data_IF_634328609125
#
_entry.id   IF_634328609125
#
_cell.length_a   1.000
_cell.length_b   1.000
_cell.length_c   1.000
_cell.angle_alpha   90.00
_cell.angle_beta   90.00
_cell.angle_gamma   90.00
#
_symmetry.space_group_name_H-M   'P 1'
#
loop_
_entity.id
_entity.type
_entity.pdbx_description
1 polymer ?
#
# COMPACT_ATOMS: atom_id res chain seq x y z
N UNK A 1 -22.96 13.28 -17.25
CA UNK A 1 -21.92 12.63 -16.35
C UNK A 1 -21.15 12.26 -17.57
N UNK A 2 -19.62 12.86 -17.36
CA UNK A 2 -18.58 12.39 -17.90
C UNK A 2 -18.12 11.36 -17.84
N UNK A 3 -17.41 10.70 -19.33
CA UNK A 3 -16.58 9.37 -19.30
C UNK A 3 -15.85 8.95 -18.33
N UNK A 4 -15.50 7.92 -17.85
CA UNK A 4 -14.80 7.44 -17.27
C UNK A 4 -13.65 7.46 -18.39
N UNK A 5 -12.48 8.02 -18.75
CA UNK A 5 -10.96 7.92 -19.26
C UNK A 5 -10.53 6.89 -19.18
N UNK A 6 -9.98 7.47 -17.91
CA UNK A 6 -9.15 6.50 -17.46
C UNK A 6 -8.50 5.78 -15.44
N UNK A 7 -8.08 5.18 -15.59
CA UNK A 7 -8.27 4.23 -13.78
C UNK A 7 -6.39 4.06 -13.37
N UNK A 8 -6.06 4.40 -12.99
CA UNK A 8 -5.17 4.26 -12.14
C UNK A 8 -5.30 3.30 -10.85
N UNK A 9 -4.16 2.04 -10.96
CA UNK A 9 -4.35 1.28 -10.25
C UNK A 9 -3.24 1.73 -9.09
N UNK A 10 -3.15 1.98 -7.92
CA UNK A 10 -2.24 1.92 -7.22
C UNK A 10 -1.01 0.94 -6.71
N UNK A 11 -1.77 -0.43 -6.50
CA UNK A 11 -1.60 -1.66 -6.85
C UNK A 11 -2.40 -2.84 -6.55
N UNK A 12 -1.78 -3.70 -6.57
CA UNK A 12 -2.68 -5.36 -6.53
C UNK A 12 -3.40 -5.71 -5.30
N UNK A 13 -3.35 -5.15 -4.43
CA UNK A 13 -4.87 -5.66 -3.67
C UNK A 13 -5.91 -5.47 -3.67
N UNK A 14 -6.65 -6.42 -3.34
CA UNK A 14 -8.13 -6.79 -4.01
C UNK A 14 -9.08 -6.09 -3.71
N UNK A 15 -8.98 -4.84 -3.13
CA UNK A 15 -9.67 -3.51 -2.89
C UNK A 15 -9.55 -2.45 -3.75
N UNK A 16 -8.17 -2.78 -4.23
CA UNK A 16 -7.43 -1.76 -5.03
C UNK A 16 -7.77 -2.01 -7.00
N UNK A 17 -7.88 -3.71 -6.68
CA UNK A 17 -8.14 -4.15 -8.55
C UNK A 17 -9.14 -4.67 -8.67
N UNK A 18 -9.60 -5.37 -7.69
CA UNK A 18 -10.64 -6.25 -8.44
C UNK A 18 -11.94 -5.69 -8.56
N UNK A 19 -12.38 -4.14 -9.06
CA UNK A 19 -13.29 -3.40 -8.96
C UNK A 19 -12.75 -3.28 -10.61
N UNK A 20 -11.74 -3.61 -11.38
CA UNK A 20 -11.47 -3.33 -12.65
C UNK A 20 -11.83 -3.36 -13.88
N UNK A 21 -13.01 -4.27 -14.02
CA UNK A 21 -13.56 -4.52 -15.21
C UNK A 21 -15.10 -4.07 -14.89
N UNK A 22 -15.22 -3.59 -13.94
CA UNK A 22 -16.63 -2.74 -13.84
C UNK A 22 -16.33 -1.26 -14.80
N UNK A 23 -15.01 -0.64 -14.67
CA UNK A 23 -14.51 0.43 -15.08
C UNK A 23 -13.97 0.03 -16.71
N UNK A 24 -13.70 -1.28 -17.13
CA UNK A 24 -13.35 -2.20 -18.15
C UNK A 24 -14.51 -1.73 -19.13
N UNK A 25 -15.79 -2.50 -18.19
CA UNK A 25 -17.24 -2.70 -19.42
C UNK A 25 -17.65 -1.13 -19.32
N UNK A 26 -17.46 0.03 -19.48
CA UNK A 26 -17.51 1.26 -19.48
C UNK A 26 -16.63 2.10 -20.30
N UNK A 27 -15.13 1.12 -20.92
CA UNK A 27 -14.32 1.32 -21.82
C UNK A 27 -13.37 2.31 -21.60
N UNK A 28 -13.13 2.26 -19.62
CA UNK A 28 -11.93 3.04 -19.63
C UNK A 28 -10.56 1.83 -19.69
N UNK A 29 -9.39 3.05 -19.94
CA UNK A 29 -8.15 2.23 -20.13
C UNK A 29 -7.89 2.01 -18.72
N UNK A 30 -7.19 1.22 -18.38
CA UNK A 30 -6.57 0.57 -16.82
C UNK A 30 -4.97 0.81 -17.14
N UNK A 31 -4.74 1.39 -16.67
CA UNK A 31 -2.61 2.21 -16.38
C UNK A 31 -2.41 1.72 -14.79
N UNK A 32 -1.75 1.09 -14.99
CA UNK A 32 -0.52 0.47 -13.47
C UNK A 32 0.68 0.39 -13.43
N UNK A 33 1.64 -0.18 -12.66
CA UNK A 33 2.70 -0.38 -12.63
C UNK A 33 3.45 -1.18 -12.74
N UNK A 34 4.16 -1.07 -14.60
CA UNK A 34 5.00 -2.95 -14.87
C UNK A 34 5.19 -3.84 -13.66
N UNK A 35 5.69 -3.78 -12.82
CA UNK A 35 5.60 -4.90 -11.50
C UNK A 35 4.22 -5.58 -11.70
N UNK A 36 3.20 -5.16 -11.60
CA UNK A 36 2.04 -5.96 -11.67
C UNK A 36 1.84 -7.02 -12.68
N UNK A 37 2.72 -7.12 -13.82
CA UNK A 37 2.81 -7.96 -14.44
C UNK A 37 3.71 -9.25 -13.88
N UNK A 38 4.63 -9.22 -12.84
CA UNK A 38 5.25 -10.15 -12.23
C UNK A 38 4.12 -10.49 -11.45
N UNK A 39 3.17 -10.02 -10.76
CA UNK A 39 1.99 -10.69 -10.11
C UNK A 39 1.32 -11.27 -10.41
N UNK A 40 0.83 -10.96 -12.07
CA UNK A 40 -0.37 -11.63 -12.97
C UNK A 40 0.61 -13.00 -13.48
N UNK A 41 1.77 -13.16 -13.96
CA UNK A 41 2.46 -13.97 -14.43
C UNK A 41 2.79 -15.52 -13.31
N UNK A 42 2.32 -14.87 -12.23
CA UNK A 42 2.42 -16.16 -11.50
C UNK A 42 0.82 -16.87 -11.08
N UNK A 43 1.01 -17.75 -9.87
CA UNK A 43 -0.19 -18.63 -9.74
C UNK A 43 -0.68 -17.59 -8.34
N UNK A 44 -0.12 -16.43 -7.92
CA UNK A 44 -0.57 -16.08 -6.87
C UNK A 44 -1.79 -15.00 -6.87
N UNK A 45 -2.18 -14.62 -8.38
CA UNK A 45 -3.38 -13.68 -8.43
C UNK A 45 -5.07 -14.98 -8.20
N UNK A 46 -4.88 -16.40 -9.16
CA UNK A 46 -5.67 -17.23 -8.70
C UNK A 46 -5.98 -17.59 -7.24
N UNK A 47 -4.99 -17.82 -6.70
CA UNK A 47 -4.86 -18.12 -5.45
C UNK A 47 -5.71 -17.32 -4.72
N UNK A 48 -5.07 -16.32 -4.73
CA UNK A 48 -5.80 -14.82 -4.03
C UNK A 48 -7.26 -14.78 -4.57
N UNK A 49 -7.67 -14.62 -5.47
CA UNK A 49 -9.11 -14.36 -5.86
C UNK A 49 -9.73 -15.83 -5.00
N UNK A 50 -9.55 -16.67 -5.57
CA UNK A 50 -10.31 -17.78 -4.83
C UNK A 50 -10.21 -17.37 -3.42
N UNK A 51 -8.97 -17.75 -2.28
CA UNK A 51 -9.39 -17.11 -1.04
C UNK A 51 -10.85 -15.56 -1.13
N UNK A 52 -10.29 -14.82 -1.59
CA UNK A 52 -11.46 -13.40 -1.42
C UNK A 52 -12.74 -13.55 -1.84
N UNK A 53 -12.90 -14.99 -3.26
CA UNK A 53 -14.23 -15.44 -3.12
C UNK A 53 -14.94 -15.77 -1.69
N UNK A 54 -14.23 -16.26 -0.82
CA UNK A 54 -14.63 -17.29 0.12
C UNK A 54 -14.71 -16.32 1.07
N UNK A 55 -13.69 -14.99 1.47
CA UNK A 55 -13.70 -14.23 2.94
C UNK A 55 -14.19 -12.77 2.68
N UNK A 56 -14.97 -12.50 1.42
CA UNK A 56 -15.33 -11.36 1.00
C UNK A 56 -16.31 -11.04 0.65
N UNK A 57 -17.40 -12.60 0.17
CA UNK A 57 -18.55 -12.59 -0.28
C UNK A 57 -19.51 -11.97 0.53
N UNK A 58 -20.68 -10.89 -0.15
CA UNK A 58 -20.73 -11.21 -1.79
C UNK A 58 -20.19 -10.18 -2.54
N UNK A 59 -19.23 -9.55 -2.18
CA UNK A 59 -18.65 -8.16 -2.74
C UNK A 59 -17.58 -8.97 -3.82
N UNK A 60 -17.07 -9.87 -4.03
CA UNK A 60 -16.26 -10.60 -4.72
C UNK A 60 -16.56 -12.18 -4.20
N UNK A 61 -17.05 -12.37 -5.86
CA UNK A 61 -17.63 -13.92 -6.36
C UNK A 61 -17.41 -14.55 -7.48
N UNK A 62 -18.14 -15.40 -8.03
CA UNK A 62 -18.07 -16.05 -9.19
C UNK A 62 -17.60 -15.20 -10.64
N UNK A 63 -18.58 -13.90 -10.04
CA UNK A 63 -17.94 -13.02 -11.66
C UNK A 63 -16.76 -11.89 -11.47
N UNK A 64 -16.62 -12.38 -10.33
CA UNK A 64 -15.27 -11.43 -9.91
C UNK A 64 -14.09 -11.84 -10.79
N UNK A 65 -13.68 -11.50 -11.95
CA UNK A 65 -12.25 -10.88 -12.64
C UNK A 65 -11.05 -10.41 -12.44
N UNK A 66 -10.29 -11.12 -12.63
CA UNK A 66 -8.59 -10.56 -13.32
C UNK A 66 -8.65 -9.68 -14.21
N UNK A 67 -8.09 -8.56 -13.28
CA UNK A 67 -8.17 -7.16 -15.29
C UNK A 67 -6.97 -7.17 -15.17
N UNK A 68 -5.80 -7.29 -16.36
CA UNK A 68 -4.76 -6.94 -16.82
C UNK A 68 -4.87 -5.55 -17.05
N UNK A 69 -3.79 -4.64 -16.74
CA UNK A 69 -3.82 -3.19 -17.06
C UNK A 69 -3.52 -3.12 -18.75
N UNK A 70 -3.94 -2.02 -19.23
CA UNK A 70 -4.03 -1.87 -20.75
C UNK A 70 -2.27 -1.26 -20.97
N UNK A 71 -2.25 -0.28 -20.09
CA UNK A 71 -0.92 0.55 -20.08
C UNK A 71 -0.11 -0.01 -18.63
N UNK A 72 1.13 -0.01 -19.04
CA UNK A 72 2.28 -0.36 -17.33
C UNK A 72 3.21 0.82 -17.69
N UNK A 73 3.32 1.52 -16.82
CA UNK A 73 4.13 3.01 -16.52
C UNK A 73 5.25 2.25 -14.92
N UNK A 74 6.34 2.48 -15.06
CA UNK A 74 7.84 1.87 -14.89
C UNK A 74 9.09 3.28 -14.45
N UNK A 75 8.36 4.50 -14.83
CA UNK A 75 9.00 5.79 -14.72
C UNK A 75 8.15 6.74 -13.95
N UNK A 76 8.84 7.77 -13.57
CA UNK A 76 7.60 9.36 -13.74
C UNK A 76 6.99 9.24 -14.70
N UNK A 77 5.56 9.66 -15.26
CA UNK A 77 4.80 9.68 -16.36
C UNK A 77 3.60 10.62 -16.36
N UNK A 78 3.49 11.73 -17.39
CA UNK A 78 2.70 12.73 -17.24
C UNK A 78 1.51 12.14 -18.60
N UNK A 79 0.44 12.83 -18.42
CA UNK A 79 -0.41 12.97 -18.85
C UNK A 79 -1.67 14.04 -19.20
N UNK A 80 -2.20 14.72 -19.60
CA UNK A 80 -3.10 15.38 -19.42
C UNK A 80 -5.05 15.46 -19.66
N UNK A 81 -5.94 15.40 -19.30
CA UNK A 81 -7.35 15.43 -19.44
C UNK A 81 -8.20 16.50 -19.11
N UNK A 82 -8.58 16.66 -19.84
CA UNK A 82 -9.80 17.99 -19.78
C UNK A 82 -8.91 19.44 -19.15
N UNK A 83 -7.88 19.85 -19.50
CA UNK A 83 -6.74 20.70 -19.35
C UNK A 83 -6.26 20.23 -17.86
N UNK A 84 -6.33 19.22 -16.80
CA UNK A 84 -5.98 19.48 -15.81
C UNK A 84 -4.67 18.08 -15.89
N UNK A 85 -3.53 18.54 -15.60
CA UNK A 85 -2.55 17.85 -15.50
C UNK A 85 -1.88 16.51 -14.27
N UNK A 86 -1.79 15.61 -14.61
CA UNK A 86 -1.66 14.41 -13.82
C UNK A 86 -0.21 14.29 -13.88
N UNK A 87 0.74 13.30 -12.83
CA UNK A 87 1.60 12.67 -12.56
C UNK A 87 2.13 11.62 -12.28
N UNK A 88 2.31 10.52 -12.81
CA UNK A 88 2.38 9.19 -11.94
C UNK A 88 3.67 9.19 -11.43
N UNK A 89 3.80 8.75 -10.51
CA UNK A 89 5.34 8.98 -9.77
C UNK A 89 4.96 7.15 -8.68
N UNK A 90 5.71 6.22 -9.55
CA UNK A 90 6.25 5.07 -8.90
C UNK A 90 6.83 5.06 -7.38
N UNK A 91 6.75 4.61 -6.25
CA UNK A 91 6.86 4.37 -5.20
C UNK A 91 7.64 3.54 -4.74
N UNK A 92 7.10 2.29 -5.17
CA UNK A 92 7.53 0.69 -4.95
C UNK A 92 9.03 0.53 -5.26
N UNK A 93 9.49 -0.35 -4.51
CA UNK A 93 8.72 -1.31 -3.37
C UNK A 93 8.69 -0.61 -2.52
N UNK A 94 7.19 -0.66 -1.68
CA UNK A 94 7.52 -0.11 -1.03
C UNK A 94 6.08 -0.98 0.53
N UNK A 95 4.67 -0.31 -0.01
CA UNK A 95 3.33 -1.66 0.83
C UNK A 95 3.59 -2.65 0.20
N UNK A 96 3.75 -2.21 -1.24
CA UNK A 96 4.16 -3.62 -2.56
C UNK A 96 4.81 -3.15 -3.12
N UNK A 97 4.98 -4.05 -3.88
CA UNK A 97 6.60 -4.25 -4.94
C UNK A 97 5.84 -3.24 -6.59
N UNK A 98 4.73 -2.59 -6.21
CA UNK A 98 4.53 -1.52 -8.03
C UNK A 98 3.72 -0.64 -7.40
N UNK A 99 3.86 -0.35 -5.81
CA UNK A 99 2.76 0.73 -5.68
C UNK A 99 3.18 2.35 -6.53
N UNK A 100 1.55 3.03 -6.85
CA UNK A 100 2.26 4.11 -7.58
C UNK A 100 0.80 5.05 -7.13
N UNK A 101 1.58 5.94 -7.30
CA UNK A 101 1.17 7.40 -6.58
C UNK A 101 0.66 8.27 -8.04
N UNK A 102 -0.47 9.19 -7.63
CA UNK A 102 -1.05 10.24 -8.70
C UNK A 102 -1.18 11.31 -8.09
N UNK A 103 -0.30 12.25 -8.55
CA UNK A 103 -0.49 13.70 -8.47
C UNK A 103 -0.63 14.22 -9.30
N UNK A 104 -2.16 15.45 -8.45
CA UNK A 104 -2.89 16.50 -9.72
C UNK A 104 -1.88 17.28 -9.64
N UNK A 105 -1.34 17.95 -10.48
CA UNK A 105 -0.26 18.93 -10.06
C UNK A 105 -0.42 20.25 -10.27
N UNK A 106 -1.68 20.54 -10.60
CA UNK A 106 -2.17 21.89 -10.54
C UNK A 106 -2.81 22.14 -9.32
N UNK A 107 -3.25 21.17 -8.46
CA UNK A 107 -4.13 21.64 -7.32
C UNK A 107 -2.91 21.00 -6.44
N UNK A 108 -1.94 20.64 -6.66
CA UNK A 108 -0.99 19.77 -5.59
C UNK A 108 -1.39 18.42 -4.74
N UNK A 109 -2.64 17.94 -5.54
CA UNK A 109 -3.69 16.58 -4.98
C UNK A 109 -2.56 15.50 -4.79
N UNK A 110 -2.38 14.61 -3.82
CA UNK A 110 -1.40 13.35 -3.88
C UNK A 110 -2.60 12.16 -3.77
N UNK A 111 -2.96 11.10 -4.61
CA UNK A 111 -3.39 9.94 -4.59
C UNK A 111 -2.25 9.36 -4.20
N UNK A 112 -2.34 8.56 -2.58
CA UNK A 112 -0.93 7.98 -2.32
C UNK A 112 -1.38 6.57 -2.09
N UNK A 113 -2.13 5.92 -2.42
CA UNK A 113 -2.70 4.61 -2.09
C UNK A 113 -2.17 4.22 -0.79
N UNK A 114 -1.85 3.05 -0.60
CA UNK A 114 -1.57 2.19 0.85
C UNK A 114 -0.42 2.75 1.20
N UNK A 115 0.28 3.57 0.47
CA UNK A 115 1.68 4.46 1.11
C UNK A 115 1.13 5.26 2.68
N UNK A 116 -0.10 5.83 2.37
CA UNK A 116 -0.69 6.16 3.50
C UNK A 116 -1.67 5.85 4.34
N UNK A 117 -2.28 5.61 5.26
CA UNK A 117 -3.48 5.54 6.38
C UNK A 117 -3.91 6.77 7.02
N UNK A 118 -5.02 6.76 7.25
CA UNK A 118 -5.51 7.41 8.09
C UNK A 118 -6.16 7.12 9.25
N UNK A 119 -5.88 7.58 10.23
CA UNK A 119 -6.65 6.80 11.86
C UNK A 119 -6.83 6.00 11.66
N UNK A 120 -5.45 4.76 11.62
CA UNK A 120 -5.71 3.84 11.70
C UNK A 120 -4.27 3.08 11.49
N UNK A 121 -4.38 1.98 12.08
CA UNK A 121 -2.44 1.63 11.93
C UNK A 121 -2.63 0.87 10.19
N UNK A 122 -1.34 0.85 9.66
CA UNK A 122 -1.07 0.15 8.46
C UNK A 122 -1.51 -1.00 8.04
N UNK A 123 -2.05 -1.89 7.13
CA UNK A 123 -1.67 -3.11 6.93
C UNK A 123 -0.47 -3.16 6.38
N UNK A 124 0.49 -4.33 6.99
CA UNK A 124 2.42 -4.17 6.71
C UNK A 124 2.20 -4.98 5.43
N UNK A 125 1.92 -6.76 5.85
CA UNK A 125 1.47 -7.35 4.78
C UNK A 125 3.01 -8.00 4.33
N UNK A 126 3.47 -8.19 3.41
CA UNK A 126 4.81 -8.86 2.92
C UNK A 126 5.71 -7.39 2.60
N UNK A 127 5.83 -5.81 3.03
CA UNK A 127 6.06 -4.79 2.26
C UNK A 127 7.75 -4.62 2.72
N UNK A 128 8.49 -3.85 1.90
CA UNK A 128 9.63 -3.63 2.00
C UNK A 128 9.71 -2.05 3.05
N UNK A 129 9.18 -2.67 4.16
CA UNK A 129 9.19 -1.41 5.51
C UNK A 129 10.38 -0.41 5.36
N UNK A 130 11.27 -0.80 5.15
CA UNK A 130 12.38 0.44 4.91
C UNK A 130 12.60 0.90 3.75
N UNK A 131 12.36 0.44 2.55
CA UNK A 131 12.07 1.43 1.59
C UNK A 131 10.52 2.40 1.44
N UNK A 132 9.69 1.63 2.33
CA UNK A 132 8.57 2.36 2.34
C UNK A 132 8.53 3.63 3.49
N UNK A 133 9.87 3.58 4.39
CA UNK A 133 10.16 4.49 5.22
C UNK A 133 10.64 5.49 4.69
N UNK A 134 11.51 5.53 3.13
CA UNK A 134 12.43 6.00 2.16
C UNK A 134 11.20 6.70 1.78
N UNK A 135 10.54 5.81 1.09
CA UNK A 135 9.32 6.88 0.36
C UNK A 135 8.54 7.63 0.70
N UNK A 136 8.26 7.59 2.40
CA UNK A 136 7.27 8.36 3.06
C UNK A 136 8.26 9.51 3.47
N UNK A 137 9.77 9.26 3.70
CA UNK A 137 10.56 10.24 3.76
C UNK A 137 10.79 11.71 2.97
N UNK A 138 10.70 11.01 1.46
CA UNK A 138 10.93 11.45 0.46
C UNK A 138 9.52 12.42 0.60
N UNK A 139 8.64 12.27 0.69
CA UNK A 139 7.09 12.63 0.57
C UNK A 139 7.26 13.83 1.56
N UNK A 140 7.60 13.63 2.64
CA UNK A 140 7.69 14.57 3.82
C UNK A 140 8.74 15.73 3.11
N UNK A 141 9.50 15.86 2.76
CA UNK A 141 10.68 16.37 2.31
C UNK A 141 10.40 17.44 0.96
N UNK A 142 8.88 16.84 0.41
CA UNK A 142 8.33 17.68 -0.55
C UNK A 142 6.87 17.54 -0.90
N UNK A 143 6.22 18.45 -0.05
CA UNK A 143 4.65 18.06 0.62
C UNK A 143 3.71 18.53 -0.20
N UNK A 144 2.81 17.53 -1.08
CA UNK A 144 1.98 17.95 -1.57
C UNK A 144 1.09 18.68 -0.77
N UNK A 145 -0.28 19.83 -1.31
CA UNK A 145 -0.97 20.33 -0.63
C UNK A 145 -2.36 19.59 -0.28
N UNK A 146 -2.33 18.70 -0.32
CA UNK A 146 -3.00 17.26 0.23
C UNK A 146 -3.21 16.00 -0.01
N UNK A 147 -3.44 15.42 0.70
CA UNK A 147 -2.82 13.64 0.48
C UNK A 147 -4.25 12.68 0.73
N UNK A 148 -4.51 12.44 -0.13
CA UNK A 148 -5.62 11.05 -0.29
C UNK A 148 -4.95 10.07 -0.02
N UNK A 149 -5.09 9.46 1.20
CA UNK A 149 -4.77 8.24 1.83
C UNK A 149 -5.55 6.81 1.32
N UNK A 150 -4.98 5.63 1.22
CA UNK A 150 -5.83 4.51 0.50
C UNK A 150 -6.94 3.98 1.90
N UNK A 151 -6.76 4.10 2.91
CA UNK A 151 -7.49 3.86 3.96
C UNK A 151 -7.24 4.77 4.99
N UNK A 152 -9.05 4.55 5.47
CA UNK A 152 -9.20 5.41 6.90
C UNK A 152 -10.42 6.34 6.17
N UNK A 153 -10.54 7.50 7.56
CA UNK A 153 -11.39 8.25 7.33
C UNK A 153 -11.16 9.63 6.59
N UNK A 154 -11.97 10.68 5.60
CA UNK A 154 -11.51 11.47 4.97
C UNK A 154 -10.80 12.08 5.66
N UNK A 155 -9.57 12.68 5.84
CA UNK A 155 -8.29 13.38 6.63
C UNK A 155 -8.44 14.84 6.32
N UNK A 156 -8.17 15.91 7.17
CA UNK A 156 -7.80 17.23 6.49
C UNK A 156 -6.11 17.80 7.06
N UNK A 157 -5.48 16.53 7.38
CA UNK A 157 -4.17 16.90 7.19
C UNK A 157 -3.31 15.48 7.28
N UNK A 158 -3.41 15.62 5.79
CA UNK A 158 -2.43 14.20 5.04
C UNK A 158 -1.60 14.51 5.45
N UNK A 159 -0.48 15.09 6.16
CA UNK A 159 0.57 15.31 6.96
C UNK A 159 1.03 14.66 7.93
N UNK A 160 0.13 14.73 8.88
CA UNK A 160 -0.06 13.98 10.04
C UNK A 160 -0.26 12.40 9.83
N UNK A 161 -1.07 11.64 8.90
CA UNK A 161 -1.18 11.26 8.46
C UNK A 161 -0.16 10.44 8.22
N UNK A 162 0.32 10.56 7.07
CA UNK A 162 1.87 10.45 6.75
C UNK A 162 2.97 10.23 7.52
N UNK A 163 3.01 11.08 8.61
CA UNK A 163 3.49 10.63 9.96
C UNK A 163 3.65 10.00 10.76
N UNK A 164 2.31 9.78 10.76
CA UNK A 164 1.59 8.15 11.83
C UNK A 164 1.69 7.17 11.11
N UNK A 165 1.85 7.21 9.63
CA UNK A 165 2.24 5.95 9.03
C UNK A 165 3.67 5.53 9.66
N UNK A 166 4.61 6.35 9.03
CA UNK A 166 5.64 6.61 9.24
C UNK A 166 6.13 6.12 10.72
N UNK A 167 5.42 6.39 11.76
CA UNK A 167 6.07 6.37 13.23
C UNK A 167 5.40 5.24 13.64
N UNK A 168 4.53 4.24 12.88
CA UNK A 168 4.21 2.92 13.15
C UNK A 168 5.40 1.96 12.59
N UNK A 169 5.11 2.18 11.30
CA UNK A 169 6.60 1.41 10.61
C UNK A 169 8.05 1.74 11.47
N UNK A 170 8.13 2.89 11.57
CA UNK A 170 9.22 2.68 13.06
C UNK A 170 9.42 2.31 13.95
N UNK A 171 8.04 2.46 14.77
CA UNK A 171 7.90 1.22 15.79
C UNK A 171 8.13 0.20 15.39
N UNK A 172 7.54 -0.66 14.53
CA UNK A 172 7.35 -2.22 14.62
C UNK A 172 8.74 -2.57 14.52
N UNK A 173 9.53 -1.60 13.29
CA UNK A 173 11.17 -2.11 12.92
C UNK A 173 11.94 -2.06 14.74
N UNK A 174 11.55 -0.76 14.91
CA UNK A 174 12.58 -0.76 16.29
C UNK A 174 11.81 -2.23 17.09
N UNK A 175 11.07 -2.49 17.28
CA UNK A 175 10.57 -3.59 18.78
C UNK A 175 11.14 -5.32 17.89
N UNK A 176 10.79 -5.39 16.66
CA UNK A 176 11.34 -6.08 16.29
C UNK A 176 12.63 -6.44 15.62
N UNK A 177 13.06 -5.64 15.74
CA UNK A 177 14.85 -5.36 15.25
C UNK A 177 15.50 -5.90 16.79
N UNK A 178 15.00 -5.38 18.01
CA UNK A 178 15.31 -5.50 19.22
C UNK A 178 14.97 -6.86 19.57
N UNK A 179 14.22 -7.38 19.47
CA UNK A 179 13.67 -8.91 19.61
C UNK A 179 14.17 -9.70 19.08
N UNK A 180 14.97 -9.23 17.53
CA UNK A 180 16.17 -10.35 16.94
C UNK A 180 17.68 -10.53 17.56
N UNK A 181 17.90 -9.31 17.97
CA UNK A 181 19.17 -8.83 18.48
C UNK A 181 19.27 -9.31 20.03
N UNK A 182 18.14 -9.95 20.75
CA UNK A 182 17.88 -10.56 21.90
C UNK A 182 17.82 -11.86 22.01
N UNK A 183 17.85 -12.72 20.54
CA UNK A 183 16.94 -13.86 20.39
C UNK A 183 16.16 -14.57 20.69
N UNK A 184 14.97 -13.44 20.92
CA UNK A 184 13.80 -14.18 21.15
C UNK A 184 12.98 -14.60 20.17
N UNK A 185 11.78 -15.56 20.36
CA UNK A 185 10.75 -15.95 19.70
C UNK A 185 9.79 -15.30 18.94
N UNK A 186 9.31 -15.13 18.40
CA UNK A 186 7.86 -14.26 18.03
C UNK A 186 6.59 -13.92 18.90
N UNK A 187 6.34 -15.43 19.93
CA UNK A 187 5.55 -15.11 20.91
C UNK A 187 6.10 -13.78 22.25
N UNK A 188 7.26 -14.60 22.50
CA UNK A 188 7.85 -13.12 23.54
C UNK A 188 8.58 -12.13 22.79
N UNK A 189 8.95 -11.50 21.53
CA UNK A 189 9.27 -10.36 21.09
C UNK A 189 7.90 -9.76 20.79
N UNK A 190 6.68 -10.73 20.98
CA UNK A 190 5.39 -9.71 20.33
C UNK A 190 4.71 -9.21 21.59
N UNK A 191 5.09 -10.03 23.20
CA UNK A 191 4.64 -9.83 24.11
C UNK A 191 5.10 -8.79 25.12
N UNK A 192 6.49 -8.48 24.82
CA UNK A 192 7.02 -7.63 25.15
C UNK A 192 7.42 -6.31 24.42
N UNK A 193 6.88 -6.23 23.34
CA UNK A 193 7.20 -4.78 22.43
C UNK A 193 6.08 -4.14 23.14
N UNK A 194 6.57 -3.01 22.62
CA UNK A 194 5.85 -1.68 23.86
C UNK A 194 4.93 -0.68 22.00
N UNK A 195 3.86 -1.44 22.06
CA UNK A 195 2.93 -0.78 20.82
C UNK A 195 2.51 0.53 21.20
N UNK A 196 2.71 1.30 22.71
CA UNK A 196 2.56 2.60 22.79
C UNK A 196 1.44 3.37 22.28
N UNK A 197 0.76 4.62 21.85
CA UNK A 197 -0.12 4.87 21.56
C UNK A 197 -1.19 3.89 20.42
N UNK A 198 -0.43 3.17 19.65
CA UNK A 198 -0.93 2.46 18.53
C UNK A 198 -1.74 1.55 18.98
N UNK A 199 -1.64 0.72 20.09
CA UNK A 199 -2.19 -0.15 20.69
C UNK A 199 -4.32 0.13 20.97
N UNK A 200 -4.36 1.36 20.80
CA UNK A 200 -6.18 1.74 20.70
C UNK A 200 -6.24 2.43 19.79
N UNK A 201 -5.76 2.15 18.74
CA UNK A 201 -5.82 2.80 17.12
C UNK A 201 -6.60 1.82 16.03
N UNK A 202 -7.34 1.77 15.64
CA UNK A 202 -8.63 1.62 14.55
C UNK A 202 -7.57 0.29 14.23
N UNK A 203 -8.27 -1.11 13.77
CA UNK A 203 -7.49 -2.35 13.22
C UNK A 203 -6.27 -2.66 13.60
N UNK A 204 -6.11 -2.41 15.41
CA UNK A 204 -4.94 -2.56 15.85
C UNK A 204 -5.13 -4.48 16.00
N UNK A 205 -6.09 -4.84 16.68
CA UNK A 205 -6.31 -5.94 17.00
C UNK A 205 -6.75 -7.36 15.68
N UNK A 206 -6.97 -6.93 14.26
CA UNK A 206 -6.99 -7.01 13.55
C UNK A 206 -5.75 -7.47 12.35
N UNK A 207 -5.09 -6.69 12.72
CA UNK A 207 -3.76 -6.28 11.57
C UNK A 207 -2.29 -6.12 12.50
N UNK A 208 -1.84 -5.89 13.55
CA UNK A 208 -1.09 -5.43 14.87
C UNK A 208 -0.12 -6.65 14.21
N UNK A 209 -0.76 -7.97 14.99
CA UNK A 209 0.11 -9.62 15.22
C UNK A 209 0.92 -9.26 13.85
N UNK A 210 0.39 -9.64 12.86
CA UNK A 210 0.60 -10.11 11.40
C UNK A 210 1.89 -9.31 11.18
N UNK A 211 1.15 -8.00 11.52
CA UNK A 211 2.33 -7.06 10.39
C UNK A 211 3.51 -7.51 11.61
N UNK A 212 3.48 -7.22 12.92
CA UNK A 212 4.64 -8.06 13.71
C UNK A 212 5.48 -9.11 13.34
N UNK A 213 4.61 -9.93 13.05
CA UNK A 213 5.64 -11.10 12.44
C UNK A 213 5.63 -10.98 11.16
N UNK A 214 5.49 -10.36 10.21
CA UNK A 214 6.06 -9.72 8.68
C UNK A 214 7.29 -9.63 8.93
N UNK A 215 7.36 -8.39 10.04
CA UNK A 215 8.30 -7.63 10.28
C UNK A 215 9.49 -8.10 11.21
N UNK A 216 9.01 -8.77 11.81
CA UNK A 216 10.13 -9.93 12.20
C UNK A 216 10.77 -11.00 11.64
N UNK A 217 9.97 -11.63 10.72
CA UNK A 217 10.61 -12.29 9.75
C UNK A 217 11.93 -11.55 8.89
N UNK A 218 11.50 -10.42 8.62
CA UNK A 218 12.11 -9.29 7.61
C UNK A 218 13.51 -8.82 8.44
N UNK A 219 13.71 -8.68 10.13
CA UNK A 219 14.15 -8.18 10.75
C UNK A 219 15.76 -9.69 10.61
N UNK A 220 15.15 -10.86 11.28
CA UNK A 220 15.66 -11.61 10.88
C UNK A 220 16.44 -11.54 9.53
N UNK A 221 16.03 -11.71 8.45
CA UNK A 221 16.61 -11.74 7.39
C UNK A 221 17.84 -10.90 7.17
N UNK A 222 17.10 -9.61 7.16
CA UNK A 222 18.29 -8.28 7.76
C UNK A 222 19.61 -8.60 8.41
N UNK A 223 19.68 -9.01 9.06
CA UNK A 223 20.60 -9.56 10.43
C UNK A 223 21.52 -10.40 9.95
N UNK A 224 21.14 -11.29 8.82
CA UNK A 224 21.54 -12.56 8.30
C UNK A 224 22.49 -12.18 7.11
N UNK A 225 22.11 -10.54 6.65
CA UNK A 225 22.87 -9.91 5.36
C UNK A 225 24.21 -9.58 6.09
N UNK A 226 25.19 -10.08 5.07
CA UNK A 226 26.98 -9.57 5.09
C UNK A 226 26.66 -8.21 5.26
N UNK A 227 27.52 -7.50 6.29
CA UNK A 227 27.38 -6.11 6.45
C UNK A 227 28.67 -5.70 5.42
#
# INVERSE_FOLDING_TARGET
PLPIRRVVVSHYHADHFYGLQAFKAVGAEIWAHRKVLEYLASDAPALRLAERRESLFPWVNELSRIVPPDVTVDRETRFEIGGIRFRLVPAGPAHTPEDLMMLVEDEGVLFAGDLVFAGRIPYVGDADSKAWLDALDRLSASPPSAIVTGHGPPSRDGMADLAMTRDYLRMLRSEMAKAVEEMLDFEEAYARADWGSFRSMPAFDAANRRNAFNTFVLMEREALKPR
#
